data_IF_399290701247
#
_entry.id   IF_399290701247
#
_cell.length_a   1.000
_cell.length_b   1.000
_cell.length_c   1.000
_cell.angle_alpha   90.00
_cell.angle_beta   90.00
_cell.angle_gamma   90.00
#
_symmetry.space_group_name_H-M   'P 1'
#
loop_
_entity.id
_entity.type
_entity.pdbx_description
1 polymer ?
#
# COMPACT_ATOMS: atom_id res chain seq x y z
N UNK A 1 -19.31 -11.67 -6.24
CA UNK A 1 -18.21 -11.43 -7.90
C UNK A 1 -19.26 -11.02 -8.79
N UNK A 2 -19.61 -9.99 -8.75
CA UNK A 2 -21.03 -9.59 -9.53
C UNK A 2 -20.60 -8.78 -10.74
N UNK A 3 -19.16 -7.59 -10.16
CA UNK A 3 -18.70 -6.12 -10.58
C UNK A 3 -18.11 -6.61 -11.92
N UNK A 4 -17.48 -7.76 -12.31
CA UNK A 4 -16.84 -8.08 -12.99
C UNK A 4 -17.53 -8.62 -13.90
N UNK A 5 -17.18 -7.75 -15.52
CA UNK A 5 -17.74 -8.29 -16.86
C UNK A 5 -17.34 -9.78 -17.39
N UNK A 6 -17.57 -10.22 -18.35
CA UNK A 6 -17.39 -11.72 -18.23
C UNK A 6 -16.36 -11.56 -19.39
N UNK A 7 -16.67 -10.95 -20.61
CA UNK A 7 -15.45 -10.46 -21.12
C UNK A 7 -15.23 -8.47 -21.76
N UNK A 8 -14.57 -8.21 -22.71
CA UNK A 8 -14.19 -6.58 -22.58
C UNK A 8 -15.83 -6.31 -23.40
N UNK A 9 -16.31 -7.25 -24.49
CA UNK A 9 -17.17 -6.57 -25.20
C UNK A 9 -18.77 -6.32 -24.33
N UNK A 10 -18.87 -7.15 -23.14
CA UNK A 10 -19.99 -6.52 -22.16
C UNK A 10 -19.25 -5.88 -21.04
N UNK A 11 -17.89 -5.21 -21.18
CA UNK A 11 -17.66 -4.12 -20.14
C UNK A 11 -17.54 -2.52 -20.57
N UNK A 12 -18.36 -2.23 -19.39
CA UNK A 12 -18.87 -0.49 -19.31
C UNK A 12 -18.06 0.11 -18.53
N UNK A 13 -17.13 -0.35 -17.94
CA UNK A 13 -15.65 -0.07 -17.04
C UNK A 13 -14.43 -0.03 -17.57
N UNK A 14 -13.45 0.50 -17.94
CA UNK A 14 -11.86 -0.69 -17.34
C UNK A 14 -11.51 0.51 -16.25
N UNK A 15 -11.22 -0.83 -14.95
CA UNK A 15 -10.05 -0.11 -13.82
C UNK A 15 -8.37 -0.51 -13.87
N UNK A 16 -8.35 0.35 -13.69
CA UNK A 16 -6.32 -0.05 -13.95
C UNK A 16 -6.05 0.88 -12.18
N UNK A 17 -5.45 -0.50 -11.93
CA UNK A 17 -4.34 0.09 -10.73
C UNK A 17 -3.34 0.32 -11.01
N UNK A 18 -2.18 0.83 -10.55
CA UNK A 18 -1.17 1.04 -10.31
C UNK A 18 -0.18 0.55 -9.31
N UNK A 19 1.47 0.37 -9.53
CA UNK A 19 2.00 -0.59 -8.88
C UNK A 19 1.72 0.46 -7.10
N UNK A 20 1.44 -0.59 -6.12
CA UNK A 20 1.49 -0.01 -5.17
C UNK A 20 2.95 0.90 -4.73
N UNK A 21 2.81 2.05 -4.05
CA UNK A 21 3.73 2.73 -3.66
C UNK A 21 3.47 3.60 -2.19
N UNK A 22 4.70 3.86 -1.57
CA UNK A 22 4.70 4.92 -0.35
C UNK A 22 3.76 5.98 -0.44
N UNK A 23 2.29 5.88 0.68
CA UNK A 23 1.14 6.79 0.39
C UNK A 23 1.94 8.13 2.00
N UNK A 24 0.74 8.62 2.87
CA UNK A 24 0.95 8.98 3.87
C UNK A 24 1.71 8.21 4.76
N UNK A 25 2.73 8.88 5.66
CA UNK A 25 3.44 8.90 6.77
C UNK A 25 2.52 8.63 7.91
N UNK A 26 2.34 7.67 8.34
CA UNK A 26 1.87 7.66 9.71
C UNK A 26 2.31 7.41 10.90
N UNK A 27 3.34 6.96 11.34
CA UNK A 27 4.55 6.99 12.89
C UNK A 27 5.68 6.27 12.05
N UNK A 28 6.61 7.06 13.07
CA UNK A 28 8.16 6.38 13.03
C UNK A 28 8.05 5.89 13.87
N UNK A 29 8.73 4.77 14.55
CA UNK A 29 9.21 4.06 15.52
C UNK A 29 10.68 3.67 15.70
N UNK A 30 11.31 3.77 16.81
CA UNK A 30 12.49 2.94 17.18
C UNK A 30 12.70 1.70 17.68
N UNK A 31 13.60 1.06 16.95
CA UNK A 31 13.84 -0.64 16.67
C UNK A 31 15.08 -0.79 17.03
N UNK A 32 15.04 -1.87 18.10
CA UNK A 32 16.64 -1.95 18.76
C UNK A 32 17.30 -3.08 18.14
N UNK A 33 18.43 -1.69 17.88
CA UNK A 33 19.99 -2.38 16.48
C UNK A 33 20.67 -3.08 17.21
N UNK A 34 20.35 -4.83 17.46
CA UNK A 34 21.58 -6.03 17.08
C UNK A 34 22.92 -5.43 17.57
N UNK A 35 23.38 -4.65 16.20
CA UNK A 35 24.67 -4.61 16.13
C UNK A 35 25.37 -3.45 17.02
N UNK A 36 24.56 -2.47 16.82
CA UNK A 36 24.62 -1.03 18.19
C UNK A 36 23.51 -0.73 18.85
N UNK A 37 23.60 -1.59 20.08
CA UNK A 37 22.70 -1.31 21.18
C UNK A 37 21.86 0.39 21.90
N UNK A 38 22.72 0.97 21.54
CA UNK A 38 22.91 2.40 21.53
C UNK A 38 22.43 3.57 21.10
N UNK A 39 22.14 2.56 19.55
CA UNK A 39 21.82 3.46 18.65
C UNK A 39 20.65 3.06 17.83
N UNK A 40 19.20 3.15 18.30
CA UNK A 40 18.12 2.15 17.46
C UNK A 40 18.00 2.55 16.00
N UNK A 41 17.20 2.50 15.39
CA UNK A 41 16.96 2.32 13.74
C UNK A 41 15.50 2.59 14.10
N UNK A 42 15.44 3.89 13.38
CA UNK A 42 13.70 4.61 13.19
C UNK A 42 13.19 4.20 11.65
N UNK A 43 12.12 3.83 11.89
CA UNK A 43 11.45 3.06 11.13
C UNK A 43 10.06 4.02 10.77
N UNK A 44 9.75 4.49 9.19
CA UNK A 44 8.59 5.30 9.27
C UNK A 44 7.78 4.22 9.03
N UNK A 45 6.21 4.12 9.20
CA UNK A 45 5.51 3.22 8.56
C UNK A 45 4.62 4.26 7.48
N UNK A 46 4.52 3.72 6.21
CA UNK A 46 3.36 4.64 5.35
C UNK A 46 2.29 3.62 4.83
N UNK A 47 1.47 4.49 4.54
CA UNK A 47 -0.13 3.59 3.92
C UNK A 47 0.74 3.21 3.22
N UNK A 48 0.04 2.24 2.26
CA UNK A 48 0.12 1.96 0.99
C UNK A 48 -0.42 2.99 0.13
N UNK A 49 -0.05 3.68 -0.43
CA UNK A 49 -0.76 4.40 -2.02
C UNK A 49 -0.71 3.45 -3.42
N UNK A 50 -2.21 3.47 -3.86
CA UNK A 50 -2.47 2.61 -5.20
C UNK A 50 -3.17 3.62 -6.23
N UNK A 51 -2.36 3.94 -7.26
CA UNK A 51 -3.41 4.81 -8.23
C UNK A 51 -4.02 4.12 -8.75
N UNK A 52 -5.17 4.31 -9.00
CA UNK A 52 -6.20 3.88 -9.57
C UNK A 52 -6.72 5.05 -10.83
N UNK A 53 -7.30 4.11 -11.81
CA UNK A 53 -8.03 4.77 -13.51
C UNK A 53 -8.72 4.37 -13.98
N UNK A 54 -9.96 4.69 -13.77
CA UNK A 54 -10.91 3.96 -14.40
C UNK A 54 -11.67 5.02 -15.77
N UNK A 55 -11.62 3.83 -16.85
CA UNK A 55 -11.87 4.52 -18.07
C UNK A 55 -13.46 4.00 -18.33
N UNK A 56 -14.46 4.68 -19.08
CA UNK A 56 -15.79 4.31 -20.14
C UNK A 56 -15.17 3.62 -20.98
N UNK A 57 -15.43 2.85 -21.47
CA UNK A 57 -14.51 1.72 -22.64
C UNK A 57 -15.41 2.41 -23.84
N UNK A 58 -16.39 3.04 -23.61
CA UNK A 58 -17.36 3.57 -25.07
C UNK A 58 -16.83 5.07 -25.52
N UNK A 59 -15.99 5.12 -24.62
CA UNK A 59 -15.95 6.95 -24.99
C UNK A 59 -14.16 7.11 -24.94
N UNK A 60 -13.50 5.94 -24.01
CA UNK A 60 -11.97 5.91 -23.97
C UNK A 60 -11.57 7.39 -22.32
N UNK A 61 -12.89 7.32 -22.09
CA UNK A 61 -12.91 9.12 -21.41
C UNK A 61 -12.66 8.71 -19.59
N UNK A 62 -11.60 9.09 -19.22
CA UNK A 62 -11.41 9.05 -17.49
C UNK A 62 -12.51 9.07 -16.73
N UNK A 63 -13.42 8.27 -16.29
CA UNK A 63 -14.94 8.68 -15.12
C UNK A 63 -13.75 8.76 -13.29
N UNK A 64 -12.59 8.40 -13.51
CA UNK A 64 -12.23 8.17 -12.33
C UNK A 64 -10.52 8.20 -12.14
N UNK A 65 -9.95 9.15 -11.68
CA UNK A 65 -8.47 9.26 -12.06
C UNK A 65 -8.46 9.92 -10.49
N UNK A 66 -7.47 8.91 -9.34
CA UNK A 66 -7.44 8.61 -7.97
C UNK A 66 -6.54 8.13 -7.08
N UNK A 67 -5.84 8.52 -6.25
CA UNK A 67 -4.98 8.09 -5.07
C UNK A 67 -5.76 7.54 -4.58
N UNK A 68 -6.04 5.68 -3.57
CA UNK A 68 -6.42 5.15 -3.05
C UNK A 68 -5.37 5.27 -1.35
N UNK A 69 -5.40 5.16 -0.72
CA UNK A 69 -4.39 5.04 0.64
C UNK A 69 -4.86 4.10 1.84
N UNK A 70 -4.15 2.68 1.66
CA UNK A 70 -4.85 1.67 2.76
C UNK A 70 -4.03 1.76 3.73
N UNK A 71 -4.94 1.84 4.78
CA UNK A 71 -3.91 2.11 5.57
C UNK A 71 -3.77 0.42 6.74
N UNK A 72 -3.61 0.28 8.08
CA UNK A 72 -3.19 -1.15 8.43
C UNK A 72 -2.63 -0.40 9.64
N UNK A 73 -2.07 -1.59 10.64
CA UNK A 73 -1.50 -1.68 11.81
C UNK A 73 0.45 -1.16 11.37
N UNK A 74 0.88 -0.47 12.48
CA UNK A 74 1.78 0.47 12.33
C UNK A 74 2.80 -0.49 13.95
N UNK A 75 4.19 -0.17 13.69
CA UNK A 75 5.31 -0.35 14.62
C UNK A 75 4.49 -1.58 15.87
N UNK A 76 4.68 -2.69 15.12
CA UNK A 76 5.17 -3.58 15.77
C UNK A 76 6.10 -3.92 17.02
N UNK A 77 5.76 -4.76 17.70
CA UNK A 77 6.65 -4.69 19.06
C UNK A 77 8.39 -5.57 18.13
N UNK A 78 7.53 -6.22 17.41
CA UNK A 78 9.10 -7.21 16.78
C UNK A 78 8.73 -6.43 14.98
N UNK A 79 10.22 -6.25 14.84
CA UNK A 79 9.84 -5.89 13.05
C UNK A 79 10.61 -7.15 12.06
N UNK A 80 10.07 -7.90 11.31
CA UNK A 80 10.52 -8.78 10.38
C UNK A 80 11.01 -8.01 9.01
N UNK A 81 12.28 -8.01 8.68
CA UNK A 81 12.56 -7.24 7.24
C UNK A 81 13.24 -8.40 6.64
N UNK A 82 13.36 -8.37 5.30
CA UNK A 82 14.72 -9.23 4.48
C UNK A 82 15.94 -7.92 4.41
N UNK A 83 17.13 -8.97 5.16
CA UNK A 83 18.47 -8.36 4.70
C UNK A 83 18.88 -8.51 3.32
N UNK A 84 19.10 -7.92 2.34
CA UNK A 84 19.83 -8.46 1.11
C UNK A 84 21.44 -8.79 1.16
N UNK A 85 22.16 -8.06 2.15
CA UNK A 85 23.47 -7.98 2.02
C UNK A 85 23.75 -8.95 2.64
N UNK A 86 24.99 -9.78 2.02
CA UNK A 86 25.60 -11.03 2.35
C UNK A 86 26.50 -10.69 3.06
N UNK A 87 27.31 -9.41 3.82
CA UNK A 87 28.29 -8.93 4.68
C UNK A 87 27.75 -8.65 6.31
N UNK A 88 26.69 -8.01 5.80
CA UNK A 88 26.17 -7.39 7.58
C UNK A 88 25.01 -7.19 7.55
N UNK A 89 24.28 -7.41 8.48
CA UNK A 89 22.90 -6.99 8.42
C UNK A 89 22.67 -5.48 9.13
N UNK A 90 22.62 -4.42 8.34
CA UNK A 90 22.84 -3.01 8.49
C UNK A 90 21.55 -2.66 9.27
N UNK A 91 20.37 -3.57 9.75
CA UNK A 91 19.01 -2.63 10.36
C UNK A 91 18.32 -2.58 9.05
N UNK A 92 17.03 -2.47 9.62
CA UNK A 92 15.65 -2.12 8.70
C UNK A 92 16.16 -1.01 7.76
N UNK A 93 14.66 -1.55 6.92
CA UNK A 93 14.81 -0.44 5.63
C UNK A 93 14.18 1.15 7.09
N UNK A 94 14.69 2.08 6.24
CA UNK A 94 14.49 3.42 6.92
C UNK A 94 12.48 3.53 6.78
N UNK A 95 12.12 3.10 5.80
CA UNK A 95 10.85 3.55 5.77
C UNK A 95 9.91 1.75 5.21
N UNK A 96 8.81 1.56 5.76
CA UNK A 96 8.50 0.27 5.08
C UNK A 96 6.59 0.50 5.39
N UNK A 97 6.12 -0.09 4.40
CA UNK A 97 4.28 -0.15 4.47
C UNK A 97 4.18 -0.53 5.87
N UNK A 98 2.60 -0.19 5.81
CA UNK A 98 1.96 -0.68 7.10
C UNK A 98 1.12 -2.33 6.68
N UNK A 99 0.88 -2.87 7.62
CA UNK A 99 0.24 -4.17 7.86
C UNK A 99 -1.43 -3.93 7.82
N UNK A 100 -1.74 -4.00 6.41
CA UNK A 100 -3.17 -4.14 6.26
C UNK A 100 -3.70 -5.30 7.01
N UNK A 101 -5.34 -5.07 7.30
CA UNK A 101 -6.24 -6.35 7.50
C UNK A 101 -7.01 -6.61 6.30
N UNK A 102 -7.35 -7.60 6.34
CA UNK A 102 -8.35 -8.12 4.94
C UNK A 102 -10.03 -6.47 4.86
N UNK A 103 -10.08 -6.16 6.15
CA UNK A 103 -10.92 -5.02 5.98
C UNK A 103 -11.00 -3.65 5.76
N UNK A 104 -9.35 -3.69 6.18
CA UNK A 104 -8.61 -2.13 5.45
C UNK A 104 -8.96 -1.85 4.37
N UNK A 105 -8.44 -3.23 3.85
CA UNK A 105 -8.25 -3.22 1.84
C UNK A 105 -9.95 -2.62 1.54
N UNK A 106 -10.92 -2.95 1.33
CA UNK A 106 -12.69 -2.29 0.84
C UNK A 106 -12.86 -0.99 1.78
N UNK A 107 -12.45 -1.00 2.84
CA UNK A 107 -12.60 0.27 3.59
C UNK A 107 -11.82 1.55 2.78
N UNK A 108 -10.88 1.23 2.18
CA UNK A 108 -9.69 2.59 1.66
C UNK A 108 -10.76 2.25 0.07
N UNK A 109 -11.45 1.32 -0.26
CA UNK A 109 -11.84 1.12 -1.77
C UNK A 109 -13.18 2.18 -1.98
N UNK A 110 -13.59 1.53 -0.23
CA UNK A 110 -15.56 1.94 -0.77
C UNK A 110 -15.48 3.69 -1.10
N UNK A 111 -14.84 4.78 -0.52
CA UNK A 111 -15.18 5.91 -1.13
C UNK A 111 -15.42 5.54 -2.80
N UNK A 112 -14.75 5.27 -3.11
CA UNK A 112 -14.31 5.25 -5.17
C UNK A 112 -15.58 4.36 -5.60
N UNK A 113 -16.28 2.91 -4.93
CA UNK A 113 -16.66 2.64 -5.66
C UNK A 113 -18.42 2.67 -5.54
N UNK A 114 -18.95 3.70 -4.33
CA UNK A 114 -19.81 4.42 -4.08
C UNK A 114 -20.42 5.26 -4.96
N UNK A 115 -19.59 5.54 -5.81
CA UNK A 115 -20.13 6.92 -6.83
C UNK A 115 -20.32 6.59 -8.15
#
# INVERSE_FOLDING_TARGET
MEWRAPDAAQAVLVVCLGEPADGTALHTCPYENKMMPNFPSNVTFHKIAVALKAYELRTGKPVVDTKVEIGGASCPKVLRYRSYSHLADLGPPPDTPVTPTDDDVPAAFAPVIQK
#
